data_IF_071155623297
#
_entry.id   IF_071155623297
#
_cell.length_a   1.000
_cell.length_b   1.000
_cell.length_c   1.000
_cell.angle_alpha   90.00
_cell.angle_beta   90.00
_cell.angle_gamma   90.00
#
_symmetry.space_group_name_H-M   'P 1'
#
loop_
_entity.id
_entity.type
_entity.pdbx_description
1 polymer ?
#
# COMPACT_ATOMS: atom_id res chain seq x y z
N UNK A 1 -10.30 -40.33 29.62
CA UNK A 1 -11.45 -39.10 29.59
C UNK A 1 -12.58 -40.06 29.22
N UNK A 2 -13.95 -39.90 30.25
CA UNK A 2 -14.86 -40.28 30.06
C UNK A 2 -16.23 -39.51 29.17
N UNK A 3 -17.08 -39.94 28.46
CA UNK A 3 -17.96 -39.06 27.76
C UNK A 3 -18.28 -38.30 29.09
N UNK A 4 -18.94 -38.55 30.27
CA UNK A 4 -19.09 -37.90 31.65
C UNK A 4 -18.04 -36.34 31.36
N UNK A 5 -16.73 -36.88 31.09
CA UNK A 5 -16.02 -35.40 31.56
C UNK A 5 -16.42 -34.38 30.23
N UNK A 6 -16.68 -34.87 29.06
CA UNK A 6 -16.41 -33.95 27.67
C UNK A 6 -18.47 -33.52 27.81
N UNK A 7 -19.70 -33.93 28.44
CA UNK A 7 -20.56 -33.11 28.71
C UNK A 7 -20.24 -31.89 30.18
N UNK A 8 -19.83 -32.00 31.02
CA UNK A 8 -19.45 -31.49 31.85
C UNK A 8 -18.71 -30.16 31.37
N UNK A 9 -18.02 -30.35 30.88
CA UNK A 9 -17.07 -29.29 29.77
C UNK A 9 -17.62 -28.45 28.98
N UNK A 10 -18.53 -29.01 28.34
CA UNK A 10 -19.07 -28.09 27.33
C UNK A 10 -20.76 -26.88 27.52
N UNK A 11 -21.11 -27.68 28.48
CA UNK A 11 -22.26 -27.03 29.10
C UNK A 11 -23.34 -28.03 28.71
N UNK A 12 -24.40 -27.96 29.34
CA UNK A 12 -25.67 -28.95 29.15
C UNK A 12 -25.90 -29.08 27.44
N UNK A 13 -26.00 -29.91 26.94
CA UNK A 13 -26.51 -30.48 25.14
C UNK A 13 -27.22 -31.68 26.10
N UNK A 14 -28.67 -31.40 25.32
CA UNK A 14 -29.60 -32.54 25.04
C UNK A 14 -29.70 -33.29 24.32
N UNK A 15 -28.77 -33.14 23.32
CA UNK A 15 -28.46 -34.47 22.69
C UNK A 15 -27.60 -35.50 22.81
N UNK A 16 -27.49 -36.65 22.19
CA UNK A 16 -26.60 -37.72 22.36
C UNK A 16 -25.34 -37.67 21.91
N UNK A 17 -24.08 -38.34 22.29
CA UNK A 17 -23.12 -38.11 21.81
C UNK A 17 -22.77 -38.02 20.49
N UNK A 18 -23.27 -38.98 19.71
CA UNK A 18 -23.23 -39.07 18.39
C UNK A 18 -24.12 -37.63 17.54
N UNK A 19 -25.04 -37.44 18.32
CA UNK A 19 -25.64 -35.80 17.97
C UNK A 19 -24.73 -34.59 17.81
N UNK A 20 -24.00 -34.80 19.57
CA UNK A 20 -23.29 -33.58 19.43
C UNK A 20 -21.57 -33.91 18.67
N UNK A 21 -21.24 -35.05 18.20
CA UNK A 21 -20.09 -35.02 17.46
C UNK A 21 -20.58 -34.09 16.08
N UNK A 22 -22.16 -34.71 15.48
CA UNK A 22 -22.81 -34.44 14.33
C UNK A 22 -23.16 -32.77 14.22
N UNK A 23 -23.07 -32.28 15.49
CA UNK A 23 -23.55 -30.75 15.57
C UNK A 23 -21.91 -29.64 15.33
N UNK A 24 -20.64 -30.14 16.31
CA UNK A 24 -19.66 -29.80 16.28
C UNK A 24 -18.87 -29.87 15.11
N UNK A 25 -18.90 -30.84 13.78
CA UNK A 25 -18.05 -31.13 12.69
C UNK A 25 -19.41 -29.92 11.97
N UNK A 26 -20.45 -29.81 12.21
CA UNK A 26 -21.07 -28.85 11.22
C UNK A 26 -20.55 -27.70 11.31
N UNK A 27 -20.45 -27.04 12.81
CA UNK A 27 -19.95 -26.10 13.44
C UNK A 27 -18.64 -26.22 12.75
N UNK A 28 -18.15 -26.68 12.70
CA UNK A 28 -16.58 -26.41 12.66
C UNK A 28 -16.48 -26.25 10.97
N UNK A 29 -17.10 -26.95 10.17
CA UNK A 29 -17.35 -26.64 8.47
C UNK A 29 -17.61 -24.95 8.10
N UNK A 30 -18.76 -24.75 9.32
CA UNK A 30 -19.02 -23.44 9.13
C UNK A 30 -17.96 -22.41 9.23
N UNK A 31 -16.90 -22.98 10.14
CA UNK A 31 -16.02 -21.98 10.64
C UNK A 31 -15.08 -22.04 9.42
N UNK A 32 -14.20 -23.08 9.07
CA UNK A 32 -13.75 -22.81 7.87
C UNK A 32 -14.29 -22.55 6.88
N UNK A 33 -15.54 -22.77 6.24
CA UNK A 33 -15.80 -22.04 5.14
C UNK A 33 -15.87 -20.29 5.08
N UNK A 34 -16.44 -19.79 6.47
CA UNK A 34 -16.45 -18.68 6.20
C UNK A 34 -14.56 -17.70 6.62
N UNK A 35 -14.04 -18.68 7.42
CA UNK A 35 -12.48 -18.29 7.22
C UNK A 35 -11.88 -18.55 5.31
N UNK A 36 -12.05 -19.67 4.71
CA UNK A 36 -11.84 -19.37 3.68
C UNK A 36 -13.04 -18.36 2.68
N UNK A 37 -14.07 -17.70 3.16
CA UNK A 37 -14.50 -16.29 2.48
C UNK A 37 -13.44 -15.37 2.74
N UNK A 38 -13.45 -15.25 4.30
CA UNK A 38 -12.21 -14.15 4.14
C UNK A 38 -10.96 -14.30 3.84
N UNK A 39 -10.14 -15.36 3.30
CA UNK A 39 -8.87 -15.21 2.46
C UNK A 39 -9.28 -15.16 1.26
N UNK A 40 -10.15 -15.51 0.65
CA UNK A 40 -10.73 -15.12 -0.47
C UNK A 40 -10.72 -13.24 -0.77
N UNK A 41 -11.13 -12.77 0.03
CA UNK A 41 -11.04 -11.56 -0.06
C UNK A 41 -9.80 -10.65 -0.04
N UNK A 42 -8.98 -11.55 0.67
CA UNK A 42 -7.01 -11.18 0.88
C UNK A 42 -6.36 -11.14 -0.97
N UNK A 43 -6.74 -12.53 -1.32
CA UNK A 43 -6.36 -12.73 -2.43
C UNK A 43 -6.85 -11.82 -3.46
N UNK A 44 -8.18 -11.61 -3.73
CA UNK A 44 -8.78 -10.66 -4.60
C UNK A 44 -8.31 -9.34 -4.11
N UNK A 45 -8.04 -8.69 -3.08
CA UNK A 45 -7.64 -7.37 -2.90
C UNK A 45 -5.83 -7.48 -3.49
N UNK A 46 -5.24 -8.66 -3.31
CA UNK A 46 -4.00 -8.32 -3.66
C UNK A 46 -3.92 -8.31 -5.26
N UNK A 47 -5.04 -9.35 -5.95
CA UNK A 47 -4.56 -9.55 -7.15
C UNK A 47 -5.32 -7.52 -7.71
N UNK A 48 -6.05 -7.35 -7.24
CA UNK A 48 -6.51 -6.06 -7.28
C UNK A 48 -5.51 -4.61 -7.10
N UNK A 49 -5.06 -4.91 -6.21
CA UNK A 49 -4.23 -4.12 -5.77
C UNK A 49 -2.97 -3.82 -7.19
N UNK A 50 -2.46 -5.09 -7.22
CA UNK A 50 -1.61 -5.73 -8.63
C UNK A 50 -1.88 -4.89 -9.88
N UNK A 51 -3.20 -5.11 -9.94
CA UNK A 51 -3.68 -4.20 -11.36
C UNK A 51 -3.71 -2.83 -11.03
N UNK A 52 -4.40 -1.85 -10.04
CA UNK A 52 -3.82 -0.63 -9.85
C UNK A 52 -2.44 -0.65 -9.92
N UNK A 53 -1.29 -1.01 -9.31
CA UNK A 53 -0.07 -1.08 -9.09
C UNK A 53 -0.03 -0.52 -11.24
N UNK A 54 0.04 -1.66 -12.07
CA UNK A 54 -0.19 -1.57 -13.23
C UNK A 54 -0.62 -0.39 -14.16
N UNK A 55 -1.93 0.11 -13.75
CA UNK A 55 -2.55 0.85 -13.96
C UNK A 55 -2.07 2.32 -13.47
N UNK A 56 -1.49 2.62 -12.60
CA UNK A 56 -0.73 3.48 -11.89
C UNK A 56 0.80 3.77 -13.17
N UNK A 57 1.44 2.44 -13.14
CA UNK A 57 2.51 2.92 -13.96
C UNK A 57 2.33 2.92 -15.20
N UNK A 58 1.34 2.83 -16.09
CA UNK A 58 0.84 3.31 -17.16
C UNK A 58 0.86 5.17 -17.23
N UNK A 59 -0.91 5.74 -16.22
CA UNK A 59 -0.86 6.57 -15.73
C UNK A 59 0.69 7.29 -15.59
N UNK A 60 1.26 7.33 -14.79
CA UNK A 60 2.88 7.72 -14.65
C UNK A 60 3.48 7.70 -15.96
N UNK A 61 3.83 6.92 -16.77
CA UNK A 61 4.60 6.66 -17.61
C UNK A 61 3.95 7.78 -18.88
N UNK A 62 2.69 8.46 -19.03
CA UNK A 62 2.43 8.90 -19.69
C UNK A 62 1.90 10.32 -19.13
N UNK A 63 2.35 10.42 -17.84
CA UNK A 63 2.17 11.78 -17.23
C UNK A 63 0.57 12.47 -16.81
N UNK A 64 -0.33 11.36 -16.99
CA UNK A 64 -1.72 11.62 -16.73
C UNK A 64 -2.02 11.61 -15.28
N UNK A 65 -1.63 12.64 -14.96
CA UNK A 65 -2.11 13.45 -13.13
C UNK A 65 -3.67 12.81 -13.38
N UNK A 66 -4.42 13.22 -13.76
CA UNK A 66 -5.92 13.38 -13.44
C UNK A 66 -6.59 12.19 -13.32
N UNK A 67 -5.90 10.85 -13.73
CA UNK A 67 -6.33 9.40 -13.76
C UNK A 67 -6.21 9.02 -12.32
N UNK A 68 -4.83 9.07 -12.27
CA UNK A 68 -4.12 8.88 -10.62
C UNK A 68 -5.05 9.12 -8.96
N UNK A 69 -5.75 10.19 -8.84
CA UNK A 69 -6.64 10.24 -7.71
C UNK A 69 -7.72 8.94 -7.72
N UNK A 70 -8.35 8.68 -8.74
CA UNK A 70 -9.31 7.41 -8.74
C UNK A 70 -8.47 6.27 -8.75
N UNK A 71 -7.61 6.08 -8.83
CA UNK A 71 -7.07 4.45 -8.59
C UNK A 71 -6.07 4.18 -7.26
N UNK A 72 -5.91 5.91 -6.34
CA UNK A 72 -5.43 5.86 -5.30
C UNK A 72 -7.02 6.00 -4.33
N UNK A 73 -7.91 6.05 -4.86
CA UNK A 73 -9.21 5.63 -4.10
C UNK A 73 -9.77 4.42 -3.93
N UNK A 74 -9.54 4.01 -5.16
CA UNK A 74 -9.73 2.18 -5.40
C UNK A 74 -9.11 1.42 -4.10
N UNK A 75 -7.71 1.90 -4.08
CA UNK A 75 -6.94 1.18 -3.12
C UNK A 75 -7.20 1.25 -1.95
N UNK A 76 -7.93 2.59 -1.36
CA UNK A 76 -8.58 2.58 -0.18
C UNK A 76 -9.25 1.72 -0.12
N UNK A 77 -10.56 1.53 -0.66
CA UNK A 77 -11.72 0.72 -0.89
C UNK A 77 -11.38 -0.40 -0.75
N UNK A 78 -10.54 -1.37 -1.33
CA UNK A 78 -9.99 -2.71 -1.22
C UNK A 78 -9.57 -2.60 0.35
N UNK A 79 -8.67 -1.74 1.08
CA UNK A 79 -8.40 -2.00 2.06
C UNK A 79 -9.27 -1.89 3.27
N UNK A 80 -10.37 -1.01 3.01
CA UNK A 80 -11.78 -0.70 3.38
C UNK A 80 -12.33 -2.12 3.50
N UNK A 81 -12.23 -2.93 2.41
CA UNK A 81 -13.11 -4.01 2.82
C UNK A 81 -12.11 -5.35 3.36
N UNK A 82 -11.00 -5.16 3.27
CA UNK A 82 -10.32 -6.44 4.05
C UNK A 82 -10.59 -5.82 5.38
N UNK A 83 -10.21 -4.57 6.22
CA UNK A 83 -10.18 -4.58 7.32
C UNK A 83 -11.98 -4.92 7.84
N UNK A 84 -13.19 -4.82 6.69
CA UNK A 84 -14.04 -5.68 7.12
C UNK A 84 -14.11 -6.77 7.64
N UNK A 85 -13.52 -7.80 6.65
CA UNK A 85 -13.35 -9.14 7.52
C UNK A 85 -12.17 -9.48 8.38
N UNK A 86 -11.43 -8.44 8.88
CA UNK A 86 -10.21 -8.52 10.30
C UNK A 86 -11.41 -9.49 11.76
N UNK A 87 -12.10 -8.51 12.01
CA UNK A 87 -12.59 -9.41 13.59
C UNK A 87 -13.22 -10.75 13.14
N UNK A 88 -14.17 -11.14 12.60
CA UNK A 88 -14.10 -12.67 11.56
C UNK A 88 -13.13 -13.44 11.88
N UNK A 89 -11.95 -12.96 10.81
CA UNK A 89 -11.02 -13.63 10.76
C UNK A 89 -10.30 -14.15 12.05
N UNK A 90 -9.97 -12.82 12.87
CA UNK A 90 -9.20 -12.90 14.19
C UNK A 90 -10.19 -13.80 15.03
N UNK A 91 -11.55 -13.80 15.04
CA UNK A 91 -12.53 -14.69 16.23
C UNK A 91 -12.22 -16.23 15.42
N UNK A 92 -12.20 -16.28 14.49
CA UNK A 92 -12.17 -17.54 13.58
C UNK A 92 -10.99 -18.22 13.82
N UNK A 93 -9.56 -17.55 13.52
CA UNK A 93 -8.24 -18.49 13.97
C UNK A 93 -8.01 -18.46 15.27
N UNK A 94 -8.92 -17.47 16.52
CA UNK A 94 -8.49 -17.73 17.87
C UNK A 94 -9.51 -18.98 18.14
N UNK A 95 -10.65 -19.59 17.40
CA UNK A 95 -11.50 -20.87 18.04
C UNK A 95 -10.98 -21.53 17.44
N UNK A 96 -10.47 -21.70 16.16
CA UNK A 96 -9.06 -22.96 15.51
C UNK A 96 -7.92 -22.75 16.10
N UNK A 97 -7.60 -22.21 17.53
CA UNK A 97 -6.37 -22.33 17.40
C UNK A 97 -4.87 -21.74 16.82
N UNK A 98 -5.55 -20.80 16.18
CA UNK A 98 -4.18 -20.59 14.89
C UNK A 98 -3.90 -18.88 15.04
N UNK A 99 -3.70 -18.70 16.10
CA UNK A 99 -4.01 -17.12 16.79
C UNK A 99 -2.31 -16.81 16.59
N UNK A 100 -1.37 -17.29 17.13
CA UNK A 100 0.24 -17.18 16.80
C UNK A 100 1.09 -17.31 15.83
N UNK A 101 0.66 -18.39 14.86
CA UNK A 101 1.18 -18.95 13.73
C UNK A 101 2.04 -18.35 13.09
N UNK A 102 1.48 -17.07 11.98
CA UNK A 102 1.80 -16.53 11.35
C UNK A 102 1.74 -15.18 11.36
N UNK A 103 2.04 -14.23 12.55
CA UNK A 103 2.28 -13.15 12.46
C UNK A 103 3.28 -12.53 11.42
N UNK A 104 2.83 -12.51 10.01
CA UNK A 104 3.52 -11.44 9.10
C UNK A 104 3.78 -9.99 9.70
N UNK A 105 5.11 -9.74 9.91
CA UNK A 105 5.70 -8.07 10.72
C UNK A 105 6.05 -7.72 9.05
N UNK A 106 5.27 -7.28 8.64
CA UNK A 106 5.90 -6.20 7.65
C UNK A 106 6.88 -5.50 7.98
N UNK A 107 8.11 -4.95 6.89
CA UNK A 107 9.50 -4.35 6.91
C UNK A 107 8.53 -2.77 7.15
N UNK A 108 9.01 -1.73 7.94
CA UNK A 108 8.00 -0.50 7.99
C UNK A 108 7.87 -0.24 6.41
N UNK A 109 7.50 0.79 6.28
CA UNK A 109 6.97 1.94 4.97
C UNK A 109 7.80 2.52 4.71
N UNK A 110 8.61 2.63 3.68
CA UNK A 110 9.87 3.86 3.26
C UNK A 110 8.76 5.00 2.90
N UNK A 111 9.62 5.97 3.67
CA UNK A 111 9.16 7.31 3.20
C UNK A 111 10.19 8.34 2.03
N UNK A 112 9.35 8.49 1.33
CA UNK A 112 10.44 9.40 0.07
C UNK A 112 9.80 10.73 0.53
N UNK A 113 10.69 11.62 0.92
CA UNK A 113 10.39 13.12 0.77
C UNK A 113 11.34 13.71 0.10
N UNK A 114 11.11 15.42 -0.37
CA UNK A 114 11.82 16.29 -1.40
C UNK A 114 13.13 16.24 -1.27
N UNK A 115 13.78 15.82 0.24
CA UNK A 115 15.28 16.00 0.32
C UNK A 115 15.54 14.47 0.08
N UNK A 116 14.88 13.82 -0.28
CA UNK A 116 15.36 12.31 -1.06
C UNK A 116 15.98 12.38 -2.53
N UNK A 117 15.37 13.29 -3.69
CA UNK A 117 15.40 13.88 -4.41
C UNK A 117 16.55 14.88 -4.99
N UNK A 118 17.28 13.51 -6.16
CA UNK A 118 18.41 15.15 -6.26
C UNK A 118 17.88 16.49 -6.52
N UNK A 119 18.82 17.45 -5.68
CA UNK A 119 18.96 18.60 -5.98
C UNK A 119 18.83 19.41 -7.39
N UNK A 120 18.13 20.16 -8.02
CA UNK A 120 17.88 21.37 -8.92
C UNK A 120 19.24 21.99 -8.80
N UNK A 121 20.09 22.01 -10.23
CA UNK A 121 20.82 22.73 -10.86
C UNK A 121 20.63 23.93 -10.49
N UNK A 122 21.15 25.50 -9.84
CA UNK A 122 21.09 26.71 -9.76
C UNK A 122 22.21 27.63 -10.09
N UNK A 123 21.70 28.53 -11.04
CA UNK A 123 22.64 29.26 -11.59
C UNK A 123 22.74 30.21 -10.03
N UNK A 124 22.54 30.22 -9.11
CA UNK A 124 22.57 30.77 -8.31
C UNK A 124 23.08 30.28 -7.03
N UNK A 125 24.08 28.87 -7.34
CA UNK A 125 24.66 28.17 -5.97
C UNK A 125 25.28 28.81 -5.70
N UNK A 126 26.21 29.51 -5.97
CA UNK A 126 27.71 29.97 -5.75
C UNK A 126 27.18 31.29 -5.02
N UNK A 127 27.94 31.85 -3.56
CA UNK A 127 28.20 32.93 -3.40
C UNK A 127 28.25 34.46 -4.20
N UNK A 128 28.99 34.39 -5.46
CA UNK A 128 29.96 34.80 -6.01
C UNK A 128 29.55 35.72 -7.42
N UNK A 129 28.42 35.08 -7.79
CA UNK A 129 27.60 35.19 -9.47
C UNK A 129 26.68 35.95 -9.94
N UNK A 130 26.14 36.56 -8.54
CA UNK A 130 25.19 37.56 -8.67
C UNK A 130 25.64 39.14 -9.11
N UNK A 131 27.25 39.49 -9.42
CA UNK A 131 27.60 40.57 -9.99
C UNK A 131 27.56 40.76 -11.33
N UNK A 132 27.16 39.78 -12.61
CA UNK A 132 26.75 39.87 -13.66
C UNK A 132 25.86 39.09 -13.78
N UNK A 133 24.60 39.66 -14.08
CA UNK A 133 23.26 39.57 -14.34
C UNK A 133 23.80 38.56 -15.82
N UNK A 134 24.49 39.37 -17.11
CA UNK A 134 24.62 39.12 -18.44
C UNK A 134 25.42 37.13 -18.14
N UNK A 135 26.46 37.30 -17.14
CA UNK A 135 26.68 36.07 -17.15
C UNK A 135 25.97 34.78 -16.27
N UNK A 136 25.16 35.17 -15.77
CA UNK A 136 24.15 34.46 -14.76
C UNK A 136 23.09 34.07 -16.35
N UNK A 137 22.60 34.74 -17.17
CA UNK A 137 22.24 34.25 -18.48
C UNK A 137 22.70 33.50 -19.23
N UNK A 138 23.82 33.54 -19.29
CA UNK A 138 24.76 32.49 -19.86
C UNK A 138 25.19 31.50 -19.32
N UNK A 139 25.07 31.48 -17.94
CA UNK A 139 25.00 29.88 -16.86
C UNK A 139 23.86 29.23 -17.03
N UNK A 140 22.62 30.08 -17.16
CA UNK A 140 21.04 29.47 -17.09
C UNK A 140 21.22 28.59 -18.38
N UNK A 141 21.51 28.95 -19.57
CA UNK A 141 21.21 28.30 -20.52
C UNK A 141 22.14 27.09 -21.30
N UNK A 142 23.28 27.45 -20.50
CA UNK A 142 24.52 25.90 -19.91
C UNK A 142 23.95 25.04 -19.25
N UNK A 143 23.04 25.41 -18.32
CA UNK A 143 22.76 24.11 -17.17
C UNK A 143 21.05 24.11 -17.66
N UNK A 144 20.12 24.28 -19.13
CA UNK A 144 19.07 24.06 -19.25
C UNK A 144 19.33 22.56 -19.48
N UNK A 145 19.96 21.78 -20.38
CA UNK A 145 20.03 20.28 -20.40
C UNK A 145 20.59 19.00 -18.79
N UNK A 146 21.08 19.88 -18.30
CA UNK A 146 21.15 19.33 -16.83
C UNK A 146 19.73 19.17 -15.89
N UNK A 147 19.40 20.24 -16.13
CA UNK A 147 17.92 20.77 -15.28
C UNK A 147 17.05 19.82 -15.82
N UNK A 148 16.89 19.46 -17.53
CA UNK A 148 15.97 18.82 -17.88
C UNK A 148 16.26 17.38 -17.56
N UNK A 149 17.59 16.38 -17.14
CA UNK A 149 18.41 15.38 -17.07
C UNK A 149 17.72 15.52 -15.12
N UNK A 150 18.07 16.40 -14.42
CA UNK A 150 17.33 16.65 -12.80
C UNK A 150 15.88 16.36 -12.97
N UNK A 151 15.14 17.16 -13.33
CA UNK A 151 13.60 16.62 -12.96
C UNK A 151 13.44 15.61 -13.88
N UNK A 152 13.79 14.85 -15.21
CA UNK A 152 13.45 13.43 -15.61
C UNK A 152 13.51 12.76 -14.85
N UNK A 153 14.61 12.36 -13.80
CA UNK A 153 15.31 11.89 -12.42
C UNK A 153 14.48 11.89 -11.54
N UNK A 154 14.04 13.43 -11.09
CA UNK A 154 12.84 13.62 -9.95
C UNK A 154 11.47 12.34 -9.88
N UNK A 155 11.01 13.01 -11.60
CA UNK A 155 9.59 12.34 -11.98
C UNK A 155 9.52 10.76 -11.85
N UNK A 156 10.85 10.40 -12.26
CA UNK A 156 10.86 8.73 -12.60
C UNK A 156 11.31 8.51 -10.85
N UNK A 157 12.04 8.71 -9.93
CA UNK A 157 12.00 8.37 -8.71
C UNK A 157 10.65 8.38 -8.14
N UNK A 158 10.20 9.50 -8.03
CA UNK A 158 8.43 9.47 -7.27
C UNK A 158 7.91 8.71 -7.79
N UNK A 159 7.35 8.59 -9.09
CA UNK A 159 6.72 7.60 -10.01
C UNK A 159 7.03 6.13 -9.56
N UNK A 160 8.59 5.59 -9.75
CA UNK A 160 9.18 4.35 -9.42
C UNK A 160 8.64 4.06 -7.77
N UNK A 161 8.66 5.22 -6.70
CA UNK A 161 8.56 5.06 -5.52
C UNK A 161 7.02 4.88 -4.85
N UNK A 162 5.61 5.66 -6.08
CA UNK A 162 4.49 5.67 -5.83
C UNK A 162 4.10 3.90 -6.33
N UNK A 163 4.62 3.43 -7.09
CA UNK A 163 3.99 2.15 -8.00
C UNK A 163 4.64 0.91 -6.28
N UNK A 164 5.89 1.03 -6.13
CA UNK A 164 6.56 0.31 -5.20
C UNK A 164 6.08 0.24 -3.78
N UNK A 165 5.26 1.67 -3.19
CA UNK A 165 4.56 1.34 -1.76
C UNK A 165 3.15 0.54 -2.32
N UNK A 166 2.53 0.59 -3.43
CA UNK A 166 1.46 0.33 -3.73
C UNK A 166 1.64 -1.53 -3.95
N UNK A 167 2.63 -1.77 -4.85
CA UNK A 167 3.02 -2.93 -5.11
C UNK A 167 2.99 -3.83 -3.45
N UNK A 168 3.71 -3.42 -2.65
CA UNK A 168 4.31 -4.25 -1.39
C UNK A 168 2.86 -4.12 -0.24
N UNK A 169 2.32 -3.37 -0.62
CA UNK A 169 0.79 -3.50 0.42
C UNK A 169 -0.02 -4.53 -0.07
N UNK A 170 -0.18 -4.10 -2.05
CA UNK A 170 -0.63 -5.12 -2.45
C UNK A 170 -0.24 -6.79 -1.98
N UNK A 171 1.03 -6.86 -2.14
CA UNK A 171 1.58 -8.15 -1.80
C UNK A 171 1.56 -9.08 -0.52
N UNK A 172 1.78 -7.80 0.37
CA UNK A 172 0.79 -8.24 1.33
C UNK A 172 -0.72 -8.58 1.83
N UNK A 173 -1.81 -8.23 0.74
CA UNK A 173 -3.35 -8.50 0.92
C UNK A 173 -3.98 -7.39 1.67
N UNK A 174 -2.96 -6.43 2.23
CA UNK A 174 -3.81 -5.49 3.10
C UNK A 174 -4.25 -5.93 4.27
N UNK A 175 -3.49 -6.93 4.99
CA UNK A 175 -3.84 -7.54 6.01
C UNK A 175 -3.34 -7.17 7.18
N UNK A 176 -2.01 -6.42 6.82
CA UNK A 176 -1.92 -5.31 8.48
C UNK A 176 -2.62 -3.82 8.30
N UNK A 177 -3.32 -3.79 9.17
CA UNK A 177 -4.01 -2.73 9.28
C UNK A 177 -2.85 -1.28 9.29
N UNK A 178 -1.91 -1.71 9.75
CA UNK A 178 -1.03 -0.38 10.37
C UNK A 178 -0.46 -0.23 9.58
N UNK A 179 0.30 -1.17 8.54
CA UNK A 179 1.45 -1.59 6.90
C UNK A 179 0.32 -0.61 6.26
N UNK A 180 -0.69 -1.05 5.83
CA UNK A 180 -1.67 -0.76 4.74
C UNK A 180 -2.28 0.82 5.42
N UNK A 181 -2.32 1.04 6.39
CA UNK A 181 -2.85 2.59 6.51
C UNK A 181 -1.71 3.03 6.24
N UNK A 182 -0.59 3.40 6.55
CA UNK A 182 0.75 4.16 6.41
C UNK A 182 0.94 3.93 4.69
N UNK A 183 0.88 3.00 4.42
CA UNK A 183 1.15 2.76 2.31
C UNK A 183 0.52 3.58 1.89
N UNK A 184 -0.87 3.21 2.29
CA UNK A 184 -1.91 4.24 1.24
C UNK A 184 -2.08 5.86 1.84
N UNK A 185 -1.74 6.20 2.93
CA UNK A 185 -0.72 7.11 3.16
C UNK A 185 0.61 8.06 2.27
N UNK A 186 1.34 7.08 2.15
CA UNK A 186 2.81 7.35 1.30
C UNK A 186 2.39 7.48 0.46
N UNK A 187 1.56 6.64 -0.41
CA UNK A 187 1.09 6.54 -1.90
C UNK A 187 1.07 8.04 -2.13
N UNK A 188 -0.19 8.46 -1.19
CA UNK A 188 -0.97 10.06 -1.43
C UNK A 188 0.17 10.90 -1.47
N UNK A 189 1.09 11.31 -0.70
CA UNK A 189 2.59 11.44 -0.36
C UNK A 189 3.32 11.61 -1.28
N UNK A 190 3.58 10.12 -1.92
CA UNK A 190 4.20 10.43 -3.29
C UNK A 190 3.78 10.71 -4.74
N UNK A 191 2.31 10.74 -4.55
CA UNK A 191 1.52 11.21 -5.83
C UNK A 191 1.83 12.46 -5.39
N UNK A 192 1.63 13.33 -4.29
CA UNK A 192 1.62 14.97 -4.29
C UNK A 192 3.11 15.22 -4.24
N UNK A 193 4.52 14.50 -4.33
CA UNK A 193 5.38 15.21 -4.69
C UNK A 193 5.57 14.96 -6.31
N UNK A 194 5.21 13.76 -6.75
CA UNK A 194 5.34 13.60 -7.97
C UNK A 194 4.68 14.25 -9.53
N UNK A 195 3.15 15.33 -8.40
CA UNK A 195 2.89 16.28 -9.32
C UNK A 195 3.73 17.66 -8.83
N UNK A 196 4.15 17.95 -7.81
CA UNK A 196 5.20 18.85 -7.56
C UNK A 196 6.00 18.86 -9.12
N UNK A 197 6.49 17.92 -8.64
CA UNK A 197 7.74 17.62 -10.05
C UNK A 197 7.49 17.96 -11.02
N UNK A 198 6.32 17.67 -11.61
CA UNK A 198 5.44 18.31 -13.05
C UNK A 198 5.73 19.87 -12.86
N UNK A 199 4.95 20.05 -11.88
CA UNK A 199 4.65 21.80 -11.86
C UNK A 199 6.17 22.53 -12.04
N UNK A 200 7.26 21.75 -11.31
CA UNK A 200 8.50 22.67 -11.29
C UNK A 200 8.64 22.45 -12.81
N UNK A 201 9.15 21.33 -12.86
CA UNK A 201 9.68 20.47 -14.50
C UNK A 201 8.61 22.16 -15.95
N UNK A 202 7.79 22.07 -15.33
CA UNK A 202 7.27 23.12 -16.86
C UNK A 202 7.34 24.38 -16.00
N UNK A 203 7.33 24.81 -14.63
CA UNK A 203 7.88 26.27 -14.72
C UNK A 203 9.49 26.53 -15.29
N UNK A 204 10.21 25.72 -15.04
CA UNK A 204 11.55 26.02 -15.07
C UNK A 204 12.04 25.68 -16.75
N UNK A 205 11.36 25.02 -17.48
CA UNK A 205 11.96 24.52 -18.88
C UNK A 205 10.26 24.64 -19.79
N UNK A 206 9.44 24.56 -19.35
CA UNK A 206 8.17 25.07 -20.30
C UNK A 206 8.22 26.79 -20.89
#
# INVERSE_FOLDING_TARGET
MSVSELVHAVGRFEGGPTEMVRASVRAAERAFAELDACDAVIDKASESGRSIADRLRAHLATESAADIPAELDELAAIAARVRGTDETRRLLNRVLGKEDRDAFTPAGVAHLTAADLPRLPSAYAEPDDYKDLLAVAGREEQLRPQLKLVHTDRIARTASHLVTVVERVAAAGFIDRRFATESLSEARRAYGLWERCLAERRRDLG
#
